data_IF_004782726854
#
_entry.id   IF_004782726854
#
_cell.length_a   1.000
_cell.length_b   1.000
_cell.length_c   1.000
_cell.angle_alpha   90.00
_cell.angle_beta   90.00
_cell.angle_gamma   90.00
#
_symmetry.space_group_name_H-M   'P 1'
#
loop_
_entity.id
_entity.type
_entity.pdbx_description
1 polymer ?
#
# COMPACT_ATOMS: atom_id res chain seq x y z
N UNK A 1 13.52 -75.98 -0.32
CA UNK A 1 11.90 -76.26 -1.10
C UNK A 1 12.02 -75.16 -1.46
N UNK A 2 12.66 -75.24 -2.79
CA UNK A 2 12.58 -74.24 -4.21
C UNK A 2 11.73 -74.21 -5.25
N UNK A 3 11.12 -73.27 -5.70
CA UNK A 3 10.51 -73.60 -7.04
C UNK A 3 9.25 -71.95 -7.10
N UNK A 4 9.53 -71.43 -8.00
CA UNK A 4 10.08 -70.32 -8.57
C UNK A 4 8.55 -69.39 -8.96
N UNK A 5 8.95 -68.25 -9.93
CA UNK A 5 8.09 -67.40 -10.60
C UNK A 5 8.13 -67.58 -11.85
N UNK A 6 6.42 -67.58 -12.67
CA UNK A 6 6.59 -67.40 -14.06
C UNK A 6 5.88 -65.91 -13.98
N UNK A 7 5.94 -65.55 -16.06
CA UNK A 7 5.95 -64.28 -16.20
C UNK A 7 4.24 -64.21 -17.27
N UNK A 8 4.10 -63.02 -17.16
CA UNK A 8 3.12 -62.50 -18.36
C UNK A 8 3.80 -60.83 -18.82
N UNK A 9 4.44 -60.83 -19.96
CA UNK A 9 4.91 -59.51 -20.73
C UNK A 9 3.69 -58.83 -21.56
N UNK A 10 3.96 -58.18 -22.21
CA UNK A 10 5.07 -57.40 -23.38
C UNK A 10 4.96 -56.22 -23.37
N UNK A 11 6.34 -55.46 -24.45
CA UNK A 11 6.17 -54.95 -24.84
C UNK A 11 6.76 -53.64 -25.60
N UNK A 12 7.84 -52.84 -25.55
CA UNK A 12 7.81 -51.73 -26.23
C UNK A 12 9.65 -52.15 -26.75
N UNK A 13 9.38 -53.08 -28.04
CA UNK A 13 10.58 -53.28 -28.85
C UNK A 13 10.96 -51.25 -29.51
N UNK A 14 11.95 -51.64 -29.24
CA UNK A 14 12.98 -51.32 -30.55
C UNK A 14 14.38 -51.24 -30.32
N UNK A 15 15.37 -52.07 -30.78
CA UNK A 15 16.89 -52.10 -30.56
C UNK A 15 17.32 -51.08 -31.48
N UNK A 16 18.32 -50.58 -31.64
CA UNK A 16 19.33 -50.74 -32.00
C UNK A 16 20.61 -50.59 -31.52
N UNK A 17 21.41 -52.16 -31.62
CA UNK A 17 22.85 -52.31 -30.95
C UNK A 17 23.14 -51.88 -31.52
N UNK A 18 24.20 -50.35 -31.47
CA UNK A 18 24.99 -49.69 -31.75
C UNK A 18 26.26 -50.26 -30.62
N UNK A 19 26.88 -51.10 -30.84
CA UNK A 19 28.27 -51.84 -30.81
C UNK A 19 29.30 -50.35 -30.88
N UNK A 20 29.37 -49.50 -30.21
CA UNK A 20 30.52 -48.62 -30.68
C UNK A 20 30.74 -47.85 -29.06
N UNK A 21 31.78 -49.29 -28.07
CA UNK A 21 32.87 -48.79 -28.43
C UNK A 21 33.07 -47.54 -27.40
N UNK A 22 33.90 -47.89 -25.92
CA UNK A 22 34.69 -46.80 -25.00
C UNK A 22 34.43 -45.21 -25.68
N UNK A 23 33.97 -44.67 -24.77
CA UNK A 23 33.50 -43.41 -24.72
C UNK A 23 32.33 -43.09 -23.42
N UNK A 24 32.69 -44.26 -22.38
CA UNK A 24 32.44 -43.50 -20.92
C UNK A 24 33.32 -42.60 -20.72
N UNK A 25 33.18 -41.45 -20.71
CA UNK A 25 34.35 -40.61 -19.89
C UNK A 25 33.35 -39.09 -20.03
N UNK A 26 33.15 -38.62 -20.84
CA UNK A 26 32.93 -36.91 -20.53
C UNK A 26 31.44 -36.26 -20.43
N UNK A 27 30.30 -37.21 -20.82
CA UNK A 27 29.33 -36.86 -20.83
C UNK A 27 28.28 -36.66 -19.33
N UNK A 28 28.77 -36.82 -18.19
CA UNK A 28 28.37 -37.04 -17.26
C UNK A 28 29.05 -35.38 -15.84
N UNK A 29 29.85 -34.64 -16.79
CA UNK A 29 30.03 -33.71 -15.97
C UNK A 29 29.61 -32.80 -16.56
N UNK A 30 28.56 -32.73 -17.38
CA UNK A 30 27.80 -31.40 -17.76
C UNK A 30 26.58 -31.17 -17.04
N UNK A 31 26.02 -32.08 -16.61
CA UNK A 31 24.65 -32.22 -16.13
C UNK A 31 24.57 -31.64 -14.36
N UNK A 32 26.61 -31.47 -14.02
CA UNK A 32 26.62 -31.56 -12.79
C UNK A 32 27.01 -29.73 -12.70
N UNK A 33 26.92 -28.93 -13.74
CA UNK A 33 27.13 -27.17 -13.88
C UNK A 33 26.01 -26.26 -13.46
N UNK A 34 24.83 -27.77 -14.13
CA UNK A 34 23.56 -26.75 -14.01
C UNK A 34 23.23 -26.23 -12.67
N UNK A 35 23.93 -26.75 -11.90
CA UNK A 35 23.26 -26.50 -10.29
C UNK A 35 23.64 -25.08 -9.61
N UNK A 36 24.69 -24.16 -10.29
CA UNK A 36 25.39 -23.12 -10.00
C UNK A 36 23.99 -21.65 -10.13
N UNK A 37 23.21 -21.85 -10.51
CA UNK A 37 22.26 -21.18 -11.05
C UNK A 37 21.23 -20.49 -9.98
N UNK A 38 21.44 -21.18 -9.03
CA UNK A 38 20.28 -21.47 -7.65
C UNK A 38 20.69 -19.69 -6.86
N UNK A 39 21.60 -19.42 -6.95
CA UNK A 39 22.27 -17.94 -5.82
C UNK A 39 21.96 -17.04 -6.20
N UNK A 40 21.61 -16.40 -7.07
CA UNK A 40 22.01 -15.14 -7.86
C UNK A 40 22.54 -14.22 -6.82
N UNK A 41 23.69 -13.45 -6.98
CA UNK A 41 25.19 -13.07 -5.78
C UNK A 41 24.30 -11.33 -5.63
N UNK A 42 23.21 -11.34 -6.47
CA UNK A 42 22.45 -9.86 -6.68
C UNK A 42 20.93 -10.18 -5.70
N UNK A 43 21.18 -8.34 -4.78
CA UNK A 43 20.27 -8.76 -4.08
C UNK A 43 18.48 -8.46 -4.59
N UNK A 44 17.89 -9.28 -3.50
CA UNK A 44 16.23 -8.88 -4.27
C UNK A 44 16.02 -7.78 -4.73
N UNK A 45 14.88 -7.95 -5.89
CA UNK A 45 14.63 -6.75 -5.92
C UNK A 45 13.11 -6.30 -4.96
N UNK A 46 12.57 -6.75 -3.91
CA UNK A 46 12.27 -5.90 -2.87
C UNK A 46 13.06 -5.16 -2.12
N UNK A 47 14.05 -5.74 -1.42
CA UNK A 47 15.10 -5.51 -0.72
C UNK A 47 15.95 -3.98 -1.23
N UNK A 48 15.82 -4.09 -2.24
CA UNK A 48 16.51 -2.83 -3.15
C UNK A 48 14.89 -1.56 -3.22
N UNK A 49 13.39 -1.95 -3.52
CA UNK A 49 12.43 -1.42 -3.65
C UNK A 49 12.13 -1.13 -1.96
N UNK A 50 12.96 -1.63 -1.34
CA UNK A 50 12.06 -1.50 0.51
C UNK A 50 13.03 -0.06 0.50
N UNK A 51 14.45 0.09 0.30
CA UNK A 51 14.98 1.02 0.96
C UNK A 51 14.73 1.95 -0.16
N UNK A 52 14.38 2.15 -1.23
CA UNK A 52 13.93 2.93 -2.04
C UNK A 52 12.35 4.04 -1.38
N UNK A 53 11.68 2.92 -1.04
CA UNK A 53 10.34 3.73 -0.31
C UNK A 53 10.68 3.57 1.27
N UNK A 54 12.08 3.19 2.11
CA UNK A 54 12.06 4.24 3.27
C UNK A 54 12.77 5.57 2.94
N UNK A 55 13.37 5.33 1.86
CA UNK A 55 14.20 6.90 1.56
C UNK A 55 13.29 7.55 0.93
N UNK A 56 12.37 6.74 0.10
CA UNK A 56 11.02 8.12 -0.51
C UNK A 56 9.94 9.11 0.18
N UNK A 57 9.95 8.79 2.20
CA UNK A 57 8.92 9.04 2.75
C UNK A 57 9.45 9.85 3.69
N UNK A 58 8.75 11.26 3.26
CA UNK A 58 9.14 12.84 4.01
C UNK A 58 8.82 12.55 5.73
N UNK A 59 9.93 12.19 5.76
CA UNK A 59 10.74 11.84 7.66
C UNK A 59 10.00 12.75 8.89
N UNK A 60 9.27 14.08 8.45
CA UNK A 60 9.01 14.88 9.35
C UNK A 60 7.72 14.44 10.00
N UNK A 61 7.11 14.05 8.64
CA UNK A 61 5.25 13.92 8.17
C UNK A 61 5.11 12.27 8.87
N UNK A 62 6.06 11.42 8.63
CA UNK A 62 5.57 10.10 9.22
C UNK A 62 6.27 9.59 10.47
N UNK A 63 7.43 10.31 10.99
CA UNK A 63 7.63 10.55 12.46
C UNK A 63 6.68 10.91 13.14
N UNK A 64 6.26 12.14 12.49
CA UNK A 64 4.86 12.53 13.41
C UNK A 64 3.60 11.55 13.67
N UNK A 65 3.14 10.86 12.57
CA UNK A 65 1.39 10.59 12.41
C UNK A 65 2.12 8.86 12.84
N UNK A 66 3.24 8.50 12.18
CA UNK A 66 3.34 7.24 12.21
C UNK A 66 4.72 6.79 12.55
N UNK A 67 4.94 6.93 13.87
CA UNK A 67 6.40 6.39 14.41
C UNK A 67 6.55 4.76 14.62
N UNK A 68 5.69 4.54 15.53
CA UNK A 68 4.95 3.12 15.18
C UNK A 68 5.88 2.54 13.94
N UNK A 69 5.17 2.60 12.96
CA UNK A 69 5.35 1.85 11.34
C UNK A 69 6.19 1.92 10.69
N UNK A 70 6.87 3.00 11.20
CA UNK A 70 8.35 3.42 10.55
C UNK A 70 9.13 3.00 11.27
N UNK A 71 9.16 2.91 12.76
CA UNK A 71 10.09 2.63 13.12
C UNK A 71 10.50 0.49 12.67
N UNK A 72 9.35 -0.17 12.48
CA UNK A 72 8.68 -1.93 12.43
C UNK A 72 9.15 -1.52 11.21
N UNK A 73 9.08 -0.74 10.22
CA UNK A 73 9.72 -0.68 8.51
C UNK A 73 11.14 -1.01 8.44
N UNK A 74 11.92 0.07 9.34
CA UNK A 74 13.63 -0.35 9.30
C UNK A 74 13.56 -1.52 10.11
N UNK A 75 13.35 -1.76 11.07
CA UNK A 75 13.45 -3.02 12.11
C UNK A 75 13.39 -4.04 10.91
N UNK A 76 12.53 -4.60 10.04
CA UNK A 76 12.02 -5.40 8.62
C UNK A 76 12.88 -5.42 7.92
N UNK A 77 13.64 -4.21 7.60
CA UNK A 77 14.45 -3.97 6.36
C UNK A 77 16.09 -4.60 6.45
N UNK A 78 16.06 -3.80 8.23
CA UNK A 78 17.53 -4.64 9.05
C UNK A 78 17.61 -5.61 9.05
N UNK A 79 16.27 -6.04 9.29
CA UNK A 79 16.12 -7.78 8.78
C UNK A 79 16.41 -8.81 7.80
N UNK A 80 15.91 -8.12 7.06
CA UNK A 80 15.95 -8.15 5.40
C UNK A 80 17.55 -8.28 5.29
N UNK A 81 18.18 -7.20 5.20
CA UNK A 81 19.68 -7.24 4.97
C UNK A 81 20.33 -8.19 5.82
N UNK A 82 19.79 -8.65 6.90
CA UNK A 82 20.72 -9.39 7.93
C UNK A 82 20.67 -10.82 7.59
N UNK A 83 19.16 -11.34 6.85
CA UNK A 83 18.68 -12.66 6.18
C UNK A 83 19.72 -12.30 4.84
N UNK A 84 19.90 -11.24 3.86
CA UNK A 84 20.68 -11.38 2.60
C UNK A 84 22.27 -11.63 2.76
N UNK A 85 22.59 -11.44 3.64
CA UNK A 85 23.95 -11.15 4.36
C UNK A 85 24.22 -12.75 4.94
N UNK A 86 23.53 -13.23 5.34
CA UNK A 86 22.99 -14.55 5.58
C UNK A 86 22.82 -15.76 4.32
N UNK A 87 22.51 -15.64 3.01
CA UNK A 87 22.76 -16.14 2.22
C UNK A 87 20.73 -16.37 2.15
N UNK A 88 20.10 -16.15 2.57
CA UNK A 88 18.96 -16.39 3.16
C UNK A 88 17.73 -15.93 2.09
N UNK A 89 18.14 -15.50 0.81
CA UNK A 89 17.11 -14.59 -0.22
C UNK A 89 15.95 -15.07 0.16
N UNK A 90 15.01 -16.01 0.16
CA UNK A 90 13.60 -16.08 0.32
C UNK A 90 13.15 -15.01 1.88
N UNK A 91 14.36 -15.44 2.52
CA UNK A 91 14.12 -14.47 4.15
C UNK A 91 13.94 -13.29 3.84
N UNK A 92 14.91 -12.74 3.23
CA UNK A 92 15.03 -11.29 3.01
C UNK A 92 14.03 -10.44 1.99
N UNK A 93 13.44 -11.53 0.92
CA UNK A 93 12.63 -10.99 -0.01
C UNK A 93 11.06 -10.76 0.73
N UNK A 94 10.47 -11.83 1.46
CA UNK A 94 9.66 -11.85 2.54
C UNK A 94 9.74 -10.50 3.20
N UNK A 95 10.65 -10.41 4.41
CA UNK A 95 11.43 -9.29 5.08
C UNK A 95 11.07 -8.22 4.35
N UNK A 96 11.78 -7.75 3.52
CA UNK A 96 11.52 -6.90 2.78
C UNK A 96 10.13 -6.15 2.30
N UNK A 97 9.21 -7.32 1.66
CA UNK A 97 8.26 -7.02 1.53
C UNK A 97 7.46 -6.96 2.58
N UNK A 98 7.41 -7.18 3.77
CA UNK A 98 6.69 -6.92 5.06
C UNK A 98 7.26 -5.37 5.03
N UNK A 99 8.14 -5.02 5.10
CA UNK A 99 8.60 -3.52 5.20
C UNK A 99 8.11 -2.68 4.32
N UNK A 100 8.12 -2.74 3.11
CA UNK A 100 6.85 -2.28 1.83
C UNK A 100 5.81 -1.77 2.22
N UNK A 101 4.93 -2.92 3.01
CA UNK A 101 3.88 -2.70 3.22
C UNK A 101 3.57 -1.88 5.16
N UNK A 102 4.58 -1.99 5.62
CA UNK A 102 5.10 -1.15 6.52
C UNK A 102 5.00 0.29 6.48
N UNK A 103 5.44 0.75 5.23
CA UNK A 103 5.98 2.30 5.04
C UNK A 103 5.03 2.52 4.19
N UNK A 104 3.89 2.02 3.47
CA UNK A 104 2.25 2.17 3.01
C UNK A 104 1.58 2.43 3.76
N UNK A 105 1.52 1.47 5.22
CA UNK A 105 0.67 1.75 6.35
C UNK A 105 1.03 3.14 6.90
N UNK A 106 2.54 3.49 6.74
CA UNK A 106 2.62 4.69 7.34
C UNK A 106 2.17 5.85 6.68
N UNK A 107 2.62 5.60 5.33
CA UNK A 107 2.15 6.92 4.11
C UNK A 107 0.84 7.02 4.58
N UNK A 108 -0.38 5.66 4.71
CA UNK A 108 -1.41 6.29 4.30
C UNK A 108 -2.29 6.75 5.97
N UNK A 109 -1.66 6.40 7.06
CA UNK A 109 -1.82 6.92 8.24
C UNK A 109 -1.44 8.32 7.90
N UNK A 110 -0.28 8.51 7.52
CA UNK A 110 0.13 10.06 7.82
C UNK A 110 -0.95 10.78 6.60
N UNK A 111 -1.11 10.82 5.64
CA UNK A 111 -2.13 10.92 4.84
C UNK A 111 -3.25 11.43 5.34
N UNK A 112 -3.84 10.20 5.64
CA UNK A 112 -5.29 10.50 6.51
C UNK A 112 -5.24 11.61 7.99
N UNK A 113 -3.95 11.30 8.52
CA UNK A 113 -3.79 12.41 9.65
C UNK A 113 -4.29 13.85 8.99
N UNK A 114 -3.09 14.26 8.32
CA UNK A 114 -3.41 15.48 7.38
C UNK A 114 -4.52 15.69 6.59
N UNK A 115 -5.19 15.24 5.92
CA UNK A 115 -6.62 15.31 5.65
C UNK A 115 -7.43 15.56 6.79
N UNK A 116 -7.37 15.00 8.02
CA UNK A 116 -8.22 15.32 9.11
C UNK A 116 -7.59 16.22 9.46
N UNK A 117 -6.45 16.85 9.43
CA UNK A 117 -6.18 18.09 9.98
C UNK A 117 -7.10 19.34 9.08
N UNK A 118 -6.74 19.12 7.60
CA UNK A 118 -7.39 20.26 6.75
C UNK A 118 -8.75 20.36 6.90
N UNK A 119 -9.67 19.30 7.36
CA UNK A 119 -11.23 19.26 7.65
C UNK A 119 -11.55 20.02 8.76
N UNK A 120 -10.49 20.02 9.46
CA UNK A 120 -10.40 20.89 10.92
C UNK A 120 -10.32 21.89 11.06
N UNK A 121 -9.47 22.36 10.54
CA UNK A 121 -9.20 23.97 9.60
C UNK A 121 -10.14 24.68 8.76
N UNK A 122 -11.31 23.83 7.80
CA UNK A 122 -12.07 24.24 6.99
C UNK A 122 -13.57 24.08 8.38
N UNK A 123 -13.90 23.54 9.10
CA UNK A 123 -14.74 23.76 9.70
C UNK A 123 -14.63 24.72 11.13
N UNK A 124 -13.10 25.18 11.10
CA UNK A 124 -13.01 26.16 12.61
C UNK A 124 -13.19 27.43 11.38
N UNK A 125 -12.84 27.02 10.38
CA UNK A 125 -13.26 28.97 9.65
C UNK A 125 -14.58 29.32 9.41
N UNK A 126 -15.53 28.11 8.63
CA UNK A 126 -16.77 27.88 8.83
C UNK A 126 -17.58 28.39 10.03
N UNK A 127 -16.95 27.93 11.12
CA UNK A 127 -17.34 28.60 12.33
C UNK A 127 -17.50 30.09 12.54
N UNK A 128 -15.87 30.51 12.60
CA UNK A 128 -15.07 31.83 12.47
C UNK A 128 -16.50 32.66 11.99
N UNK A 129 -16.45 32.39 10.94
CA UNK A 129 -17.38 33.27 10.00
C UNK A 129 -18.99 32.99 10.52
N UNK A 130 -19.41 31.80 10.51
CA UNK A 130 -21.18 31.79 11.23
C UNK A 130 -20.75 32.93 12.73
N UNK A 131 -19.97 32.84 13.08
CA UNK A 131 -20.29 33.87 14.96
C UNK A 131 -19.91 35.10 14.33
N UNK A 132 -18.67 35.23 13.06
CA UNK A 132 -19.07 37.01 12.59
C UNK A 132 -20.18 37.64 12.30
N UNK A 133 -21.11 36.69 11.35
CA UNK A 133 -22.22 36.89 11.10
C UNK A 133 -23.32 37.01 11.97
N UNK A 134 -23.66 36.04 13.05
CA UNK A 134 -24.32 36.23 14.15
C UNK A 134 -24.02 37.51 14.79
N UNK A 135 -22.74 37.78 15.08
CA UNK A 135 -22.23 39.02 16.07
C UNK A 135 -22.35 40.13 15.38
N UNK A 136 -22.28 40.02 13.79
CA UNK A 136 -22.66 41.65 12.94
C UNK A 136 -24.29 41.64 13.10
N UNK A 137 -25.04 40.45 13.15
CA UNK A 137 -26.30 40.86 13.08
C UNK A 137 -27.30 41.37 14.17
N UNK A 138 -26.50 40.80 15.51
CA UNK A 138 -27.30 40.94 17.23
C UNK A 138 -26.14 42.58 16.67
N UNK A 139 -25.77 42.64 16.33
CA UNK A 139 -24.86 44.08 16.62
C UNK A 139 -26.11 45.27 15.55
N UNK A 140 -26.47 44.77 14.89
CA UNK A 140 -27.99 44.99 14.16
C UNK A 140 -28.90 45.14 14.54
N UNK A 141 -29.48 44.73 15.97
CA UNK A 141 -30.64 44.62 16.33
C UNK A 141 -31.10 45.85 16.80
N UNK A 142 -32.26 46.61 16.25
CA UNK A 142 -32.05 48.00 16.39
C UNK A 142 -32.92 48.31 17.50
N UNK A 143 -32.56 49.48 18.19
CA UNK A 143 -32.95 50.49 18.88
C UNK A 143 -34.49 50.46 18.54
N UNK A 144 -35.44 49.85 19.71
CA UNK A 144 -36.92 49.90 19.79
C UNK A 144 -37.31 51.09 19.48
N UNK A 145 -37.61 51.42 18.40
CA UNK A 145 -39.15 52.52 18.27
C UNK A 145 -40.43 51.74 17.74
N UNK A 146 -40.88 50.97 18.74
CA UNK A 146 -42.20 50.15 18.65
C UNK A 146 -43.25 50.81 17.52
N UNK A 147 -44.14 50.31 16.89
CA UNK A 147 -45.21 50.50 16.80
C UNK A 147 -46.30 49.05 15.95
N UNK A 148 -47.08 48.72 16.30
CA UNK A 148 -47.64 47.53 16.51
C UNK A 148 -48.75 47.10 14.74
N UNK A 149 -48.39 45.80 14.62
CA UNK A 149 -48.48 44.88 13.53
C UNK A 149 -49.22 44.06 13.99
N UNK A 150 -50.63 43.73 14.03
CA UNK A 150 -51.57 42.61 13.92
C UNK A 150 -51.66 42.14 12.74
N UNK A 151 -51.99 41.09 12.65
CA UNK A 151 -52.22 40.64 11.14
C UNK A 151 -51.56 39.37 10.57
N UNK A 152 -52.58 38.33 11.05
CA UNK A 152 -52.90 37.15 9.53
C UNK A 152 -52.29 35.74 9.47
N UNK A 153 -53.10 34.81 10.19
CA UNK A 153 -52.75 33.36 9.88
C UNK A 153 -52.97 33.00 8.35
N UNK A 154 -52.16 31.99 8.46
CA UNK A 154 -52.41 31.63 6.73
C UNK A 154 -51.11 31.03 6.36
N UNK A 155 -51.81 29.18 6.21
CA UNK A 155 -51.41 27.97 5.58
C UNK A 155 -50.28 28.26 4.24
N UNK A 156 -48.96 27.41 4.33
CA UNK A 156 -49.39 25.90 4.41
C UNK A 156 -49.13 25.42 2.82
N UNK A 157 -47.96 25.32 2.60
CA UNK A 157 -47.61 24.23 1.59
C UNK A 157 -46.26 23.36 1.74
N UNK A 158 -46.17 21.83 0.96
CA UNK A 158 -45.76 21.03 1.61
C UNK A 158 -44.85 21.04 0.43
N UNK A 159 -43.61 21.47 -0.18
CA UNK A 159 -42.51 21.33 -1.06
C UNK A 159 -41.44 20.51 -1.36
N UNK A 160 -41.80 19.55 -1.49
CA UNK A 160 -40.75 18.37 -1.57
C UNK A 160 -40.03 18.58 -3.24
N UNK A 161 -38.89 18.73 -2.86
CA UNK A 161 -38.26 19.30 -4.26
C UNK A 161 -36.81 18.58 -3.52
N UNK A 162 -36.36 17.82 -3.96
CA UNK A 162 -34.48 17.10 -4.27
C UNK A 162 -34.00 18.13 -5.20
N UNK A 163 -32.88 18.21 -5.06
CA UNK A 163 -32.06 18.55 -5.79
C UNK A 163 -30.49 17.33 -6.04
N UNK A 164 -30.42 16.19 -6.35
CA UNK A 164 -29.00 15.75 -6.88
C UNK A 164 -28.18 16.70 -6.97
N UNK A 165 -26.98 16.76 -6.57
CA UNK A 165 -25.65 17.70 -7.13
C UNK A 165 -24.84 15.84 -7.12
N UNK A 166 -25.00 15.91 -8.51
CA UNK A 166 -23.96 16.35 -9.32
C UNK A 166 -22.51 16.04 -8.77
N UNK A 167 -21.61 14.71 -9.12
CA UNK A 167 -20.06 15.00 -9.76
C UNK A 167 -19.08 15.90 -9.98
N UNK A 168 -18.55 16.21 -9.62
CA UNK A 168 -16.90 17.46 -10.02
C UNK A 168 -16.46 18.49 -9.30
N UNK A 169 -15.83 17.25 -8.63
CA UNK A 169 -14.22 18.00 -7.70
C UNK A 169 -12.78 18.04 -8.56
N UNK A 170 -13.08 19.21 -9.13
CA UNK A 170 -11.64 19.30 -9.76
C UNK A 170 -10.45 19.79 -8.78
N UNK A 171 -9.11 19.32 -9.11
CA UNK A 171 -8.16 19.91 -7.77
C UNK A 171 -7.69 21.23 -8.17
N UNK A 172 -8.02 22.25 -7.37
CA UNK A 172 -6.91 23.89 -7.96
C UNK A 172 -5.41 23.09 -7.21
N UNK A 173 -4.59 23.69 -8.27
CA UNK A 173 -3.02 23.37 -8.42
C UNK A 173 -3.00 24.72 -7.51
N UNK A 174 -2.37 25.16 -6.62
CA UNK A 174 -1.91 26.60 -6.25
C UNK A 174 -0.36 26.85 -7.18
N UNK A 175 -0.79 28.13 -7.51
CA UNK A 175 0.63 28.79 -8.09
C UNK A 175 1.81 28.43 -7.00
N UNK A 176 2.86 28.21 -7.40
CA UNK A 176 4.26 28.05 -6.80
C UNK A 176 4.89 29.95 -6.43
N UNK A 177 5.59 29.76 -5.90
CA UNK A 177 6.62 31.10 -5.63
C UNK A 177 7.81 30.58 -5.96
#
# INVERSE_FOLDING_TARGET
>A
MTRPPLPLSPSVSATPRRRVARLAGPLTAVLLLAACSSTPDTPPPSLSAAQAAIQGVDPQTVNRHAPVEMQQARERLDQAQAAWRDERTEAASRLAEESLAMVRLAQARSNAAEAQAAREDVARTIRTLESEVGLAAGRRAPAGTGTMGTGGMGAGDTGTGSPAGSTGATPVTPPGR
#
